data_IF_973680446858
#
_entry.id   IF_973680446858
#
_cell.length_a   1.000
_cell.length_b   1.000
_cell.length_c   1.000
_cell.angle_alpha   90.00
_cell.angle_beta   90.00
_cell.angle_gamma   90.00
#
_symmetry.space_group_name_H-M   'P 1'
#
loop_
_entity.id
_entity.type
_entity.pdbx_description
1 polymer ?
#
# COMPACT_ATOMS: atom_id res chain seq x y z
N UNK A 1 63.86 -25.87 -3.30
CA UNK A 1 63.49 -26.62 -3.04
C UNK A 1 61.62 -25.89 -3.14
N UNK A 2 61.89 -25.44 -4.80
CA UNK A 2 60.86 -25.84 -5.76
C UNK A 2 59.55 -26.99 -4.93
N UNK A 3 58.39 -25.68 -5.02
CA UNK A 3 57.51 -26.45 -6.15
C UNK A 3 56.59 -25.19 -5.99
N UNK A 4 56.04 -24.97 -7.08
CA UNK A 4 54.98 -24.49 -8.25
C UNK A 4 53.92 -25.18 -7.65
N UNK A 5 52.56 -24.96 -7.74
CA UNK A 5 51.11 -25.17 -8.02
C UNK A 5 50.13 -24.27 -8.87
N UNK A 6 50.38 -24.04 -9.78
CA UNK A 6 49.55 -23.69 -10.67
C UNK A 6 47.74 -23.97 -10.90
N UNK A 7 47.09 -23.45 -10.73
CA UNK A 7 45.91 -23.13 -11.78
C UNK A 7 44.61 -23.64 -11.60
N UNK A 8 43.47 -23.58 -10.79
CA UNK A 8 42.29 -23.35 -11.75
C UNK A 8 41.06 -22.38 -11.51
N UNK A 9 41.51 -21.89 -13.21
CA UNK A 9 40.08 -20.58 -13.49
C UNK A 9 38.56 -21.27 -13.25
N UNK A 10 37.80 -21.08 -12.20
CA UNK A 10 36.50 -21.78 -12.72
C UNK A 10 35.89 -20.02 -12.66
N UNK A 11 35.34 -19.94 -14.28
CA UNK A 11 34.64 -18.78 -14.43
C UNK A 11 33.04 -19.87 -14.26
N UNK A 12 32.50 -18.45 -13.14
CA UNK A 12 31.00 -18.72 -13.27
C UNK A 12 30.69 -17.96 -14.19
N UNK A 13 29.63 -18.11 -15.13
CA UNK A 13 28.94 -17.62 -16.06
C UNK A 13 27.69 -17.62 -15.65
N UNK A 14 27.50 -16.24 -14.69
CA UNK A 14 26.31 -15.84 -14.45
C UNK A 14 25.42 -15.38 -15.20
N UNK A 15 24.38 -16.25 -15.80
CA UNK A 15 23.23 -16.28 -17.14
C UNK A 15 22.10 -15.82 -16.32
N UNK A 16 22.13 -14.55 -15.64
CA UNK A 16 20.71 -13.70 -15.70
C UNK A 16 19.71 -13.43 -16.76
N UNK A 17 19.01 -13.96 -16.96
CA UNK A 17 17.94 -13.83 -17.73
C UNK A 17 17.15 -12.35 -17.80
N UNK A 18 17.77 -11.30 -18.73
CA UNK A 18 17.10 -10.13 -18.82
C UNK A 18 15.76 -10.38 -19.20
N UNK A 19 14.99 -9.96 -18.51
CA UNK A 19 13.30 -9.89 -18.57
C UNK A 19 13.42 -8.56 -19.52
N UNK A 20 13.30 -8.98 -20.64
CA UNK A 20 12.51 -8.36 -21.81
C UNK A 20 11.52 -7.71 -21.36
N UNK A 21 11.56 -6.20 -20.74
CA UNK A 21 9.93 -5.59 -20.69
C UNK A 21 10.05 -5.44 -22.61
N UNK A 22 8.84 -6.00 -23.07
CA UNK A 22 8.15 -5.90 -24.32
C UNK A 22 7.55 -4.31 -23.83
N UNK A 23 7.86 -3.25 -24.97
CA UNK A 23 7.14 -1.65 -24.64
C UNK A 23 5.80 -2.16 -25.17
N UNK A 24 4.45 -2.43 -24.49
CA UNK A 24 3.09 -2.34 -25.31
C UNK A 24 3.30 -1.00 -26.10
N UNK A 25 3.19 -1.04 -26.98
CA UNK A 25 2.96 -0.31 -28.11
C UNK A 25 1.55 -0.04 -28.01
N UNK A 26 1.26 1.36 -27.02
CA UNK A 26 -0.47 1.60 -26.96
C UNK A 26 -0.94 2.23 -28.21
N UNK A 27 -1.34 1.13 -29.47
CA UNK A 27 -1.76 1.93 -30.58
C UNK A 27 -3.04 2.80 -30.48
N UNK A 28 -3.10 4.02 -30.93
CA UNK A 28 -3.76 4.94 -30.39
C UNK A 28 -5.19 4.48 -31.65
N UNK A 29 -5.87 3.29 -31.26
CA UNK A 29 -7.20 2.99 -32.25
C UNK A 29 -7.93 4.14 -32.48
N UNK A 30 -8.02 5.09 -33.34
CA UNK A 30 -9.50 5.66 -32.84
C UNK A 30 -10.60 4.60 -33.03
N UNK A 31 -11.91 5.17 -31.59
CA UNK A 31 -12.64 4.57 -31.30
C UNK A 31 -13.80 4.41 -32.98
N UNK A 32 -14.37 3.00 -33.42
CA UNK A 32 -15.20 3.79 -34.80
C UNK A 32 -16.17 4.05 -34.57
N UNK A 33 -16.95 5.39 -34.73
CA UNK A 33 -18.30 5.69 -34.21
C UNK A 33 -19.58 4.69 -33.90
N UNK A 34 -19.67 4.24 -32.80
CA UNK A 34 -20.63 3.42 -32.21
C UNK A 34 -20.09 2.60 -31.42
N UNK A 35 -18.97 2.47 -31.27
CA UNK A 35 -18.13 1.75 -30.21
C UNK A 35 -17.72 2.25 -29.15
N UNK A 36 -18.22 2.56 -28.16
CA UNK A 36 -17.64 2.56 -26.67
C UNK A 36 -16.66 2.02 -26.19
N UNK A 37 -15.30 1.97 -26.14
CA UNK A 37 -14.17 2.10 -26.18
C UNK A 37 -13.83 2.04 -24.55
N UNK A 38 -14.61 1.26 -23.17
CA UNK A 38 -14.50 0.93 -21.99
C UNK A 38 -13.12 0.82 -21.87
N UNK A 39 -12.34 1.63 -21.68
CA UNK A 39 -11.24 1.94 -20.84
C UNK A 39 -11.42 1.48 -19.61
N UNK A 40 -10.58 -0.05 -19.46
CA UNK A 40 -10.70 -0.28 -17.99
C UNK A 40 -9.86 0.51 -16.87
N UNK A 41 -9.98 1.68 -16.03
CA UNK A 41 -8.85 1.93 -15.69
C UNK A 41 -8.20 1.41 -14.55
N UNK A 42 -6.44 2.15 -15.12
CA UNK A 42 -5.44 0.99 -14.71
C UNK A 42 -5.60 1.11 -12.70
N UNK A 43 -5.98 -0.34 -12.54
CA UNK A 43 -5.97 -0.78 -11.03
C UNK A 43 -4.61 -0.51 -10.62
N UNK A 44 -3.99 0.32 -9.82
CA UNK A 44 -2.73 0.29 -8.99
C UNK A 44 -3.50 0.17 -7.59
N UNK A 45 -2.42 -1.36 -6.99
CA UNK A 45 -2.50 -1.82 -6.19
C UNK A 45 -2.84 -1.17 -4.79
N UNK A 46 -3.86 -0.93 -4.09
CA UNK A 46 -3.79 -0.37 -3.01
C UNK A 46 -2.74 0.27 -1.87
N UNK A 47 -2.31 1.08 -1.27
CA UNK A 47 -0.98 1.15 -0.34
C UNK A 47 -1.92 -0.18 0.50
N UNK A 48 -0.46 -0.49 1.10
CA UNK A 48 -0.92 -1.80 2.76
C UNK A 48 -1.72 -0.88 3.65
N UNK A 49 -2.77 -1.26 4.70
CA UNK A 49 -3.42 -0.86 5.66
C UNK A 49 -3.66 -2.11 6.83
N UNK A 50 -3.48 -1.01 7.81
CA UNK A 50 -3.33 -1.85 9.26
C UNK A 50 -4.56 -2.91 9.23
N UNK A 51 -5.87 -3.14 8.59
CA UNK A 51 -6.90 -3.90 8.51
C UNK A 51 -6.43 -5.27 7.76
N UNK A 52 -5.38 -5.00 6.48
CA UNK A 52 -4.92 -6.27 5.83
C UNK A 52 -4.27 -7.25 6.46
N UNK A 53 -3.82 -7.39 8.07
CA UNK A 53 -3.36 -7.98 8.67
C UNK A 53 -4.14 -8.48 10.03
N UNK A 54 -3.68 -9.43 9.93
CA UNK A 54 -4.30 -9.93 11.68
C UNK A 54 -2.82 -9.43 12.74
N UNK A 55 -3.28 -9.18 14.07
CA UNK A 55 -2.55 -8.87 15.17
C UNK A 55 -0.69 -9.36 14.85
N UNK A 56 -0.81 -10.31 14.68
CA UNK A 56 0.65 -10.93 14.38
C UNK A 56 1.44 -9.63 13.22
N UNK A 57 0.89 -10.21 11.91
CA UNK A 57 1.22 -9.19 10.97
C UNK A 57 1.43 -8.00 11.07
N UNK A 58 0.50 -7.07 11.94
CA UNK A 58 0.66 -6.00 12.18
C UNK A 58 1.51 -5.54 13.08
N UNK A 59 1.46 -6.48 14.16
CA UNK A 59 3.17 -6.14 14.59
C UNK A 59 4.55 -6.04 13.58
N UNK A 60 4.36 -6.92 12.89
CA UNK A 60 5.61 -7.21 11.86
C UNK A 60 5.51 -6.01 10.70
N UNK A 61 4.02 -5.10 10.54
CA UNK A 61 3.84 -4.33 9.27
C UNK A 61 4.56 -3.26 10.18
N UNK A 62 4.20 -2.77 11.15
CA UNK A 62 4.50 -1.54 11.93
C UNK A 62 6.17 -1.64 12.48
N UNK A 63 6.77 -3.03 12.41
CA UNK A 63 8.11 -2.78 12.73
C UNK A 63 8.97 -2.82 11.39
N UNK A 64 8.39 -3.30 10.04
CA UNK A 64 8.88 -2.71 8.44
C UNK A 64 8.82 -1.12 8.68
N UNK A 65 8.06 -0.48 9.30
CA UNK A 65 7.81 0.64 9.02
C UNK A 65 8.72 1.85 10.33
N UNK A 66 9.29 1.25 10.97
CA UNK A 66 10.40 1.53 11.88
C UNK A 66 9.90 2.15 13.36
N UNK A 67 8.24 1.30 13.41
CA UNK A 67 7.95 1.78 14.98
C UNK A 67 7.99 0.32 15.67
N UNK A 68 8.14 0.56 16.96
CA UNK A 68 7.37 -0.41 17.84
C UNK A 68 6.69 -1.01 17.80
N UNK A 69 6.63 -2.72 18.39
CA UNK A 69 5.50 -3.70 17.83
C UNK A 69 4.17 -3.47 18.32
N UNK A 70 5.00 -3.11 19.95
CA UNK A 70 3.41 -2.69 20.76
C UNK A 70 2.39 -1.78 20.29
N UNK A 71 3.12 -0.80 18.97
CA UNK A 71 1.82 -0.14 18.98
C UNK A 71 0.81 -0.48 17.90
N UNK A 72 1.16 -1.32 17.59
CA UNK A 72 0.41 -2.24 16.98
C UNK A 72 -1.27 -2.50 17.44
N UNK A 73 -1.00 -2.95 18.49
CA UNK A 73 -1.90 -2.47 19.54
C UNK A 73 -3.17 -1.85 19.84
N UNK A 74 -2.26 -0.38 19.99
CA UNK A 74 -2.66 0.81 20.39
C UNK A 74 -3.08 1.57 19.17
N UNK A 75 -2.64 1.03 18.12
CA UNK A 75 -3.90 1.54 16.73
C UNK A 75 -4.62 0.20 16.53
N UNK A 76 -4.76 -0.84 16.59
CA UNK A 76 -5.85 -1.47 16.63
C UNK A 76 -6.95 -1.40 17.37
N UNK A 77 -6.86 -1.11 18.80
CA UNK A 77 -7.89 -0.19 19.42
C UNK A 77 -8.53 0.84 19.44
N UNK A 78 -7.80 2.00 18.93
CA UNK A 78 -8.52 3.56 18.24
C UNK A 78 -9.39 2.77 17.00
N UNK A 79 -8.51 2.01 16.12
CA UNK A 79 -9.05 1.82 14.74
C UNK A 79 -10.18 0.79 14.84
N UNK A 80 -10.31 -0.23 15.53
CA UNK A 80 -11.20 -1.18 15.58
C UNK A 80 -12.41 -1.26 16.77
N UNK A 81 -11.73 -0.77 17.70
CA UNK A 81 -12.68 -1.04 18.97
C UNK A 81 -13.02 1.05 19.36
N UNK A 82 -12.45 1.95 18.73
CA UNK A 82 -12.79 3.01 19.02
C UNK A 82 -13.95 3.43 17.91
N UNK A 83 -13.53 3.15 16.65
CA UNK A 83 -13.78 3.72 15.19
C UNK A 83 -13.02 5.18 15.16
N UNK A 84 -11.72 5.18 15.37
CA UNK A 84 -11.46 6.53 15.48
C UNK A 84 -10.24 6.61 14.22
N UNK A 85 -10.32 7.70 13.27
CA UNK A 85 -8.96 7.64 12.29
C UNK A 85 -8.34 8.52 12.42
N UNK A 86 -8.63 9.70 13.48
CA UNK A 86 -8.12 11.08 13.31
C UNK A 86 -6.76 11.04 14.45
N UNK A 87 -5.36 11.18 14.15
CA UNK A 87 -4.76 11.33 14.88
C UNK A 87 -4.89 12.38 15.88
N UNK A 88 -5.07 12.97 15.90
CA UNK A 88 -5.11 13.98 17.41
C UNK A 88 -6.18 13.43 18.11
N UNK A 89 -6.84 12.83 18.26
CA UNK A 89 -8.18 11.35 19.06
C UNK A 89 -6.82 10.37 19.31
N UNK A 90 -5.72 10.22 18.98
CA UNK A 90 -5.05 8.69 19.48
C UNK A 90 -4.48 9.52 20.68
N UNK A 91 -4.41 9.99 21.55
CA UNK A 91 -3.61 10.32 22.94
C UNK A 91 -2.63 9.45 23.29
N UNK A 92 -2.77 8.33 23.06
CA UNK A 92 -1.99 6.60 23.48
C UNK A 92 -0.85 6.44 22.95
N UNK A 93 -0.75 7.55 21.42
CA UNK A 93 0.37 7.56 20.49
C UNK A 93 1.19 9.20 20.50
N UNK A 94 2.72 8.86 20.90
CA UNK A 94 3.53 10.35 20.94
C UNK A 94 2.76 10.87 20.19
N UNK A 95 2.86 12.29 20.20
CA UNK A 95 2.24 13.64 19.14
C UNK A 95 3.30 13.74 18.36
N UNK A 96 4.76 13.25 18.46
CA UNK A 96 5.92 13.79 17.21
C UNK A 96 5.19 12.76 15.80
N UNK A 97 5.09 11.67 16.39
CA UNK A 97 4.92 9.95 15.82
C UNK A 97 3.54 10.31 14.77
N UNK A 98 2.65 11.21 15.49
CA UNK A 98 1.24 10.44 15.35
C UNK A 98 0.84 10.48 14.33
N UNK A 99 0.97 11.39 13.50
CA UNK A 99 0.44 12.03 12.17
C UNK A 99 1.07 11.13 11.28
N UNK A 100 2.12 11.01 11.15
CA UNK A 100 2.89 9.80 10.48
C UNK A 100 2.96 8.41 10.46
N UNK A 101 2.94 7.96 11.82
CA UNK A 101 2.08 6.22 11.82
C UNK A 101 0.41 5.95 11.36
N UNK A 102 -0.67 7.26 11.57
CA UNK A 102 -1.62 7.25 10.97
C UNK A 102 -1.62 7.20 9.73
N UNK A 103 -0.66 8.35 9.06
CA UNK A 103 -0.94 8.38 7.69
C UNK A 103 -0.40 6.92 6.68
N UNK A 104 0.75 6.51 7.44
CA UNK A 104 1.26 5.38 6.82
C UNK A 104 0.85 3.98 6.99
N UNK A 105 0.22 3.90 8.14
CA UNK A 105 -0.42 2.14 9.13
C UNK A 105 -2.01 2.59 8.11
N UNK A 106 -2.49 3.59 8.57
CA UNK A 106 -3.98 3.95 8.21
C UNK A 106 -4.18 4.83 6.86
N UNK A 107 -3.64 4.75 5.42
CA UNK A 107 -3.63 5.80 4.18
C UNK A 107 -5.14 5.54 4.37
N UNK A 108 -5.78 7.08 3.63
CA UNK A 108 -7.45 6.81 3.10
C UNK A 108 -7.51 6.55 1.45
N UNK A 109 -8.22 5.18 1.78
CA UNK A 109 -8.28 4.32 1.13
C UNK A 109 -9.38 4.95 0.10
N UNK A 110 -10.40 6.00 0.78
CA UNK A 110 -11.61 6.34 0.26
C UNK A 110 -11.56 7.64 -0.19
N UNK A 111 -11.76 8.50 -1.01
CA UNK A 111 -11.96 9.88 -1.38
C UNK A 111 -13.55 10.56 -1.25
N UNK A 112 -14.21 11.08 -0.81
CA UNK A 112 -15.72 11.49 -0.91
C UNK A 112 -15.86 12.48 -2.16
N UNK A 113 -16.44 11.99 -3.29
CA UNK A 113 -16.60 13.07 -3.95
C UNK A 113 -17.79 13.90 -4.12
N UNK A 114 -18.79 13.32 -3.49
CA UNK A 114 -19.73 14.05 -3.48
C UNK A 114 -20.85 13.05 -2.02
N UNK A 115 -21.33 14.46 -1.52
CA UNK A 115 -22.05 13.62 -0.75
C UNK A 115 -23.85 14.48 -0.82
N UNK A 116 -24.96 13.58 -0.79
CA UNK A 116 -26.09 14.05 -0.97
C UNK A 116 -26.91 13.25 0.53
N UNK A 117 -27.86 14.29 1.15
CA UNK A 117 -28.77 14.30 2.35
C UNK A 117 -30.18 14.10 1.50
N UNK A 118 -30.75 13.42 2.48
CA UNK A 118 -32.25 12.79 2.07
C UNK A 118 -33.01 12.92 3.32
N UNK A 119 -34.40 13.68 3.66
CA UNK A 119 -34.80 12.98 4.65
C UNK A 119 -34.44 14.03 6.00
N UNK A 120 -34.39 15.30 5.75
CA UNK A 120 -33.73 16.22 6.73
C UNK A 120 -32.46 15.38 7.37
N UNK A 121 -31.74 14.99 6.98
CA UNK A 121 -30.14 14.35 7.04
C UNK A 121 -30.24 12.87 7.31
N UNK A 122 -31.36 12.46 7.73
CA UNK A 122 -31.49 11.18 8.44
C UNK A 122 -30.79 10.20 7.50
N UNK A 123 -30.82 10.44 6.21
CA UNK A 123 -29.87 9.79 5.35
C UNK A 123 -29.04 10.37 4.72
N UNK A 124 -27.78 9.67 4.12
CA UNK A 124 -26.51 10.19 3.70
C UNK A 124 -26.17 9.04 2.45
N UNK A 125 -25.98 9.64 1.52
CA UNK A 125 -25.20 9.02 0.33
C UNK A 125 -23.93 9.95 0.21
N UNK A 126 -23.21 8.91 0.39
CA UNK A 126 -21.76 9.29 0.06
C UNK A 126 -21.31 8.41 -1.28
N UNK A 127 -20.49 9.45 -2.53
CA UNK A 127 -19.71 8.15 -3.24
C UNK A 127 -18.66 8.84 -3.56
N UNK A 128 -17.69 8.10 -3.71
CA UNK A 128 -16.62 7.80 -3.44
C UNK A 128 -15.65 7.41 -5.12
#
# INVERSE_FOLDING_TARGET
MTETFAGCTAASTDSTPRSTKVPVEISNVRPEPGKIALKAPRRTKPPKHIADFDMAGRREFLKELGYQPFRASQLSKHYFERLVNDPAQMTDLPAQDRDEIVSRAMPQLLTPVRTLEADGGDTLKVVH
#
